data_IF_916442791591
#
_entry.id   IF_916442791591
#
_cell.length_a   1.000
_cell.length_b   1.000
_cell.length_c   1.000
_cell.angle_alpha   90.00
_cell.angle_beta   90.00
_cell.angle_gamma   90.00
#
_symmetry.space_group_name_H-M   'P 1'
#
loop_
_entity.id
_entity.type
_entity.pdbx_description
1 polymer ?
#
# COMPACT_ATOMS: atom_id res chain seq x y z
N UNK A 1 18.48 -4.25 -46.40
CA UNK A 1 17.35 -5.05 -46.08
C UNK A 1 17.90 -6.84 -45.44
N UNK A 2 17.71 -7.01 -44.42
CA UNK A 2 18.04 -8.14 -43.70
C UNK A 2 17.13 -9.55 -44.03
N UNK A 3 18.08 -10.29 -45.05
CA UNK A 3 17.01 -11.20 -45.58
C UNK A 3 16.14 -12.10 -44.26
N UNK A 4 17.17 -12.21 -43.08
CA UNK A 4 16.44 -12.86 -42.38
C UNK A 4 16.68 -12.25 -41.00
N UNK A 5 15.65 -12.18 -40.36
CA UNK A 5 15.14 -10.87 -39.01
C UNK A 5 14.06 -11.95 -37.86
N UNK A 6 14.46 -12.06 -37.05
CA UNK A 6 13.36 -12.34 -35.66
C UNK A 6 13.57 -11.43 -35.05
N UNK A 7 12.05 -11.15 -34.87
CA UNK A 7 11.33 -10.00 -33.65
C UNK A 7 11.01 -10.75 -32.41
N UNK A 8 11.56 -10.40 -31.30
CA UNK A 8 11.12 -10.46 -29.86
C UNK A 8 10.44 -9.47 -29.38
N UNK A 9 9.42 -9.55 -28.85
CA UNK A 9 8.91 -8.48 -28.25
C UNK A 9 8.61 -9.12 -26.64
N UNK A 10 9.17 -8.53 -25.50
CA UNK A 10 8.51 -8.55 -24.31
C UNK A 10 8.02 -7.45 -23.46
N UNK A 11 6.63 -8.09 -22.90
CA UNK A 11 5.76 -6.95 -22.40
C UNK A 11 5.48 -7.58 -20.95
N UNK A 12 5.00 -6.62 -20.27
CA UNK A 12 4.28 -7.36 -18.89
C UNK A 12 2.77 -6.88 -19.15
N UNK A 13 2.48 -6.25 -20.40
CA UNK A 13 1.03 -6.48 -20.79
C UNK A 13 0.38 -6.82 -22.35
N UNK A 14 0.65 -8.42 -22.00
CA UNK A 14 1.01 -9.17 -23.20
C UNK A 14 -0.95 -8.93 -24.20
N UNK A 15 -1.64 -8.04 -23.45
CA UNK A 15 -2.99 -8.18 -24.20
C UNK A 15 -3.34 -6.91 -25.81
N UNK A 16 -2.23 -6.32 -26.02
CA UNK A 16 -2.45 -5.30 -27.03
C UNK A 16 -1.72 -6.50 -28.35
N UNK A 17 -0.49 -7.08 -27.32
CA UNK A 17 0.52 -7.84 -29.06
C UNK A 17 -1.02 -8.88 -29.26
N UNK A 18 -1.51 -9.83 -28.31
CA UNK A 18 -2.03 -10.48 -28.59
C UNK A 18 -3.66 -10.24 -29.43
N UNK A 19 -3.93 -9.24 -29.68
CA UNK A 19 -5.12 -8.58 -30.27
C UNK A 19 -4.82 -8.12 -31.53
N UNK A 20 -3.47 -8.09 -31.91
CA UNK A 20 -3.25 -7.91 -33.29
C UNK A 20 -3.13 -9.09 -34.19
N UNK A 21 -4.10 -8.97 -35.26
CA UNK A 21 -4.90 -9.94 -36.06
C UNK A 21 -3.56 -10.87 -36.80
N UNK A 22 -4.06 -12.21 -36.99
CA UNK A 22 -2.85 -13.24 -37.26
C UNK A 22 -2.56 -12.63 -38.94
N UNK A 23 -3.18 -12.37 -39.42
CA UNK A 23 -2.92 -11.63 -41.24
C UNK A 23 -1.36 -10.30 -40.87
N UNK A 24 -1.06 -9.91 -39.72
CA UNK A 24 -0.12 -8.90 -39.24
C UNK A 24 1.37 -9.44 -39.29
N UNK A 25 2.16 -9.20 -39.82
CA UNK A 25 3.27 -9.45 -39.95
C UNK A 25 4.14 -9.47 -38.71
N UNK A 26 3.55 -8.26 -37.69
CA UNK A 26 3.91 -8.32 -35.99
C UNK A 26 2.86 -9.78 -35.56
N UNK A 27 2.17 -10.20 -35.85
CA UNK A 27 1.43 -10.97 -35.19
C UNK A 27 2.67 -12.19 -34.65
N UNK A 28 2.46 -12.71 -33.17
CA UNK A 28 3.16 -13.73 -32.67
C UNK A 28 3.20 -14.68 -33.07
N UNK A 29 4.09 -15.38 -33.69
CA UNK A 29 3.81 -16.81 -34.33
C UNK A 29 3.68 -17.76 -33.05
N UNK A 30 4.94 -17.47 -31.67
CA UNK A 30 4.18 -18.21 -30.96
C UNK A 30 4.49 -17.13 -29.17
N UNK A 31 3.73 -17.75 -27.82
CA UNK A 31 3.56 -16.60 -26.93
C UNK A 31 3.87 -17.64 -25.93
N UNK A 32 5.09 -16.99 -24.81
CA UNK A 32 5.80 -17.86 -23.54
C UNK A 32 5.34 -16.63 -22.64
N UNK A 33 4.57 -17.32 -21.67
CA UNK A 33 4.55 -16.84 -20.49
C UNK A 33 5.88 -16.96 -19.47
N UNK A 34 6.70 -16.18 -18.72
CA UNK A 34 7.33 -16.82 -17.53
C UNK A 34 6.65 -17.07 -16.46
N UNK A 35 6.75 -18.12 -15.78
CA UNK A 35 6.57 -17.85 -14.44
C UNK A 35 7.07 -16.87 -13.68
N UNK A 36 6.56 -16.83 -13.07
CA UNK A 36 6.82 -15.64 -11.68
C UNK A 36 7.99 -16.44 -10.67
N UNK A 37 9.07 -15.38 -10.23
CA UNK A 37 9.89 -16.03 -9.28
C UNK A 37 9.57 -15.87 -8.05
N UNK A 38 9.89 -17.09 -6.66
CA UNK A 38 9.63 -17.32 -5.95
C UNK A 38 8.87 -15.91 -5.04
N UNK A 39 9.85 -14.90 -4.97
CA UNK A 39 9.57 -13.79 -4.21
C UNK A 39 8.56 -12.60 -5.10
N UNK A 40 7.97 -13.07 -6.19
CA UNK A 40 7.25 -12.31 -6.59
C UNK A 40 5.71 -11.96 -6.43
N UNK A 41 5.40 -10.51 -5.93
CA UNK A 41 4.32 -10.36 -5.91
C UNK A 41 3.23 -9.95 -6.46
N UNK A 42 2.56 -10.49 -7.12
CA UNK A 42 1.64 -10.62 -8.33
C UNK A 42 -0.07 -10.16 -7.97
N UNK A 43 -0.53 -9.88 -8.68
CA UNK A 43 -2.06 -9.87 -9.05
C UNK A 43 -2.88 -11.19 -7.92
N UNK A 44 -2.41 -12.21 -7.61
CA UNK A 44 -3.05 -13.07 -7.02
C UNK A 44 -2.46 -13.32 -5.60
N UNK A 45 -1.65 -12.50 -5.03
CA UNK A 45 -0.58 -12.11 -3.77
C UNK A 45 -2.11 -11.20 -3.41
N UNK A 46 -2.53 -10.41 -4.24
CA UNK A 46 -3.13 -9.04 -3.27
C UNK A 46 -4.93 -9.33 -3.75
N UNK A 47 -5.19 -10.02 -4.53
CA UNK A 47 -6.31 -10.99 -5.23
C UNK A 47 -6.47 -11.79 -5.70
N UNK A 48 -6.00 -12.91 -4.44
CA UNK A 48 -6.82 -14.09 -4.38
C UNK A 48 -7.63 -14.79 -4.98
N UNK A 49 -8.00 -15.70 -6.10
CA UNK A 49 -9.01 -16.47 -6.51
C UNK A 49 -10.27 -17.06 -5.48
N UNK A 50 -9.83 -17.55 -4.40
CA UNK A 50 -10.50 -18.01 -3.30
C UNK A 50 -10.61 -16.98 -2.65
N UNK A 51 -12.09 -16.27 -2.55
CA UNK A 51 -12.60 -15.21 -1.40
C UNK A 51 -12.79 -15.86 0.09
N UNK A 52 -12.72 -17.18 0.02
CA UNK A 52 -12.49 -17.81 1.33
C UNK A 52 -11.48 -17.48 2.29
N UNK A 53 -10.20 -17.36 1.22
CA UNK A 53 -9.03 -16.56 1.68
C UNK A 53 -9.18 -15.11 2.15
N UNK A 54 -9.74 -15.15 2.73
CA UNK A 54 -9.95 -13.42 3.00
C UNK A 54 -9.35 -13.05 4.07
N UNK A 55 -8.25 -11.96 3.10
CA UNK A 55 -7.42 -10.70 2.95
C UNK A 55 -6.51 -11.65 4.02
N UNK A 56 -5.36 -11.66 3.42
CA UNK A 56 -3.80 -11.64 3.49
C UNK A 56 -3.82 -9.98 3.64
N UNK A 57 -2.70 -9.80 4.81
CA UNK A 57 -2.51 -8.25 5.28
C UNK A 57 -2.19 -7.63 4.16
N UNK A 58 -1.95 -7.94 2.92
CA UNK A 58 -1.57 -6.87 2.20
C UNK A 58 -2.49 -6.90 1.10
N UNK A 59 -3.98 -7.50 1.05
CA UNK A 59 -5.15 -7.07 0.66
C UNK A 59 -6.03 -6.33 1.34
N UNK A 60 -5.64 -6.30 2.46
CA UNK A 60 -6.11 -5.31 3.78
C UNK A 60 -6.67 -3.94 3.60
N UNK A 61 -5.29 -3.52 2.63
CA UNK A 61 -4.63 -2.14 2.45
C UNK A 61 -5.35 -1.83 1.19
N UNK A 62 -5.84 -2.54 -0.02
CA UNK A 62 -7.26 -2.29 -1.22
C UNK A 62 -8.54 -2.08 -0.64
N UNK A 63 -8.61 -1.20 -0.47
CA UNK A 63 -10.31 -0.42 -0.43
C UNK A 63 -10.43 -0.25 -2.03
N UNK A 64 -11.38 -0.33 -2.15
CA UNK A 64 -12.81 -0.02 -2.88
C UNK A 64 -13.15 0.83 -2.77
N UNK A 65 -12.74 2.03 -3.43
CA UNK A 65 -14.06 3.15 -2.71
C UNK A 65 -14.78 3.22 -4.01
N UNK A 66 -16.21 2.99 -4.05
CA UNK A 66 -17.28 2.45 -4.52
C UNK A 66 -16.83 3.74 -6.06
N UNK A 67 -17.62 3.18 -7.38
CA UNK A 67 -17.27 3.65 -8.98
C UNK A 67 -18.13 4.85 -8.75
N UNK A 68 -18.39 5.44 -8.23
CA UNK A 68 -18.92 6.75 -8.09
C UNK A 68 -17.80 8.39 -8.19
N UNK A 69 -16.50 7.76 -7.94
CA UNK A 69 -15.39 8.52 -8.03
C UNK A 69 -15.05 9.86 -8.81
N UNK A 70 -15.25 9.51 -10.24
CA UNK A 70 -15.13 9.86 -11.36
C UNK A 70 -15.24 11.14 -11.27
N UNK A 71 -16.11 11.50 -11.11
CA UNK A 71 -16.93 13.36 -10.99
C UNK A 71 -16.59 14.04 -9.51
N UNK A 72 -16.21 13.00 -8.54
CA UNK A 72 -16.65 13.70 -7.07
C UNK A 72 -15.14 14.25 -6.48
N UNK A 73 -14.95 15.73 -6.46
CA UNK A 73 -14.43 16.06 -5.11
C UNK A 73 -14.48 15.69 -3.90
N UNK A 74 -13.73 14.92 -3.57
CA UNK A 74 -14.64 14.35 -1.86
C UNK A 74 -14.29 15.01 -0.56
N UNK A 75 -15.58 15.28 -0.02
CA UNK A 75 -15.93 15.93 1.00
C UNK A 75 -15.21 15.41 2.22
N UNK A 76 -14.04 15.96 2.28
CA UNK A 76 -13.34 15.63 3.53
C UNK A 76 -12.42 13.83 3.37
N UNK A 77 -12.01 13.67 4.47
CA UNK A 77 -10.90 12.71 4.43
C UNK A 77 -11.52 11.55 4.63
N UNK A 78 -11.24 10.64 3.67
CA UNK A 78 -11.83 9.50 3.54
C UNK A 78 -11.38 8.37 4.86
N UNK A 79 -12.41 8.18 5.53
CA UNK A 79 -11.99 7.12 6.86
C UNK A 79 -10.52 5.91 6.26
N UNK A 80 -10.94 5.31 5.32
CA UNK A 80 -10.10 4.18 5.33
C UNK A 80 -8.69 4.64 4.25
N UNK A 81 -8.01 5.46 4.07
CA UNK A 81 -7.65 6.77 3.88
C UNK A 81 -6.66 6.99 4.85
N UNK A 82 -7.31 7.84 6.03
CA UNK A 82 -6.52 7.58 7.57
C UNK A 82 -6.24 6.45 7.80
N UNK A 83 -7.35 5.67 7.94
CA UNK A 83 -6.63 3.87 8.41
C UNK A 83 -5.61 3.33 8.00
N UNK A 84 -5.41 3.40 6.53
CA UNK A 84 -4.46 2.81 5.54
C UNK A 84 -3.21 3.40 5.85
N UNK A 85 -3.12 4.67 6.06
CA UNK A 85 -1.90 5.69 6.67
C UNK A 85 -1.26 5.01 8.09
N UNK A 86 -2.20 4.90 9.23
CA UNK A 86 -1.55 4.62 9.91
C UNK A 86 -1.68 3.38 10.68
N UNK A 87 -1.90 2.40 9.60
CA UNK A 87 -1.14 0.78 9.08
C UNK A 87 0.00 0.78 8.31
N UNK A 88 0.47 1.70 7.13
CA UNK A 88 1.67 1.92 7.08
C UNK A 88 2.14 2.38 8.23
N UNK A 89 2.35 3.33 8.95
CA UNK A 89 3.36 3.96 10.17
C UNK A 89 3.61 2.84 11.36
N UNK A 90 2.25 1.85 11.73
CA UNK A 90 2.72 0.71 12.39
C UNK A 90 3.40 -0.28 11.46
N UNK A 91 3.57 -0.68 10.62
CA UNK A 91 4.33 -1.24 9.59
C UNK A 91 5.81 -0.80 9.64
N UNK A 92 6.02 0.28 9.46
CA UNK A 92 7.17 1.42 9.45
C UNK A 92 7.79 0.98 11.06
N UNK A 93 7.17 1.25 11.85
CA UNK A 93 7.50 1.69 13.06
C UNK A 93 8.10 0.03 13.89
N UNK A 94 7.46 -0.94 13.09
CA UNK A 94 7.64 -2.03 13.44
C UNK A 94 8.94 -2.38 12.89
N UNK A 95 8.88 -1.94 11.24
CA UNK A 95 10.31 -2.19 10.79
C UNK A 95 11.43 -1.43 12.08
N UNK A 96 11.45 -0.66 12.10
CA UNK A 96 12.36 0.29 13.36
C UNK A 96 12.71 -0.31 14.24
N UNK A 97 11.99 -1.23 15.10
CA UNK A 97 12.06 -1.91 15.97
C UNK A 97 13.20 -2.92 15.78
N UNK A 98 12.70 -3.84 14.35
CA UNK A 98 13.41 -4.96 14.01
C UNK A 98 14.73 -4.60 13.32
N UNK A 99 15.12 -3.35 12.79
CA UNK A 99 15.86 -3.16 12.12
C UNK A 99 17.47 -3.32 13.86
N UNK A 100 16.35 -2.37 14.86
CA UNK A 100 17.33 -2.14 15.98
C UNK A 100 17.95 -3.89 16.79
N UNK A 101 17.04 -4.69 16.56
CA UNK A 101 17.19 -6.29 17.30
C UNK A 101 18.17 -7.06 15.94
N UNK A 102 18.24 -6.86 14.80
CA UNK A 102 18.54 -7.71 13.66
C UNK A 102 19.48 -7.21 12.61
N UNK A 103 19.67 -5.90 12.57
CA UNK A 103 20.97 -4.77 12.03
C UNK A 103 20.00 -4.99 10.59
N UNK A 104 18.59 -5.64 10.24
CA UNK A 104 18.05 -5.77 9.40
C UNK A 104 17.89 -3.85 8.72
N UNK A 105 18.21 -3.51 7.16
CA UNK A 105 17.71 -2.44 6.54
C UNK A 105 16.58 -3.08 5.89
N UNK A 106 14.98 -2.54 6.14
CA UNK A 106 13.83 -2.47 5.64
C UNK A 106 13.56 -1.30 5.28
N UNK A 107 13.14 -1.22 3.87
CA UNK A 107 13.11 0.14 3.56
C UNK A 107 11.44 -0.36 2.80
N UNK A 108 10.39 0.62 3.68
CA UNK A 108 8.82 0.72 3.37
C UNK A 108 8.61 1.48 2.70
N UNK A 109 7.57 1.34 1.77
CA UNK A 109 6.90 2.54 0.87
C UNK A 109 5.89 2.46 0.83
N UNK A 110 4.83 3.27 0.57
CA UNK A 110 3.71 3.26 0.28
C UNK A 110 2.86 4.14 -0.94
N UNK A 111 1.71 3.67 -2.10
CA UNK A 111 1.75 4.48 -2.97
C UNK A 111 0.18 4.43 -2.75
N UNK A 112 -0.11 5.77 -2.71
CA UNK A 112 -1.63 6.28 -2.73
C UNK A 112 -2.10 6.48 -4.45
N UNK A 113 -2.78 5.80 -4.92
CA UNK A 113 -3.76 6.09 -6.32
C UNK A 113 -4.96 5.78 -6.42
N UNK A 114 -5.19 7.27 -6.27
CA UNK A 114 -6.63 8.05 -5.99
C UNK A 114 -7.66 6.95 -7.70
N UNK A 115 -7.19 7.72 -8.03
CA UNK A 115 -7.37 8.01 -9.75
C UNK A 115 -6.71 7.96 -10.76
N UNK A 116 -7.03 8.14 -11.88
CA UNK A 116 -6.61 8.23 -13.26
C UNK A 116 -5.85 9.90 -13.31
N UNK A 117 -6.77 10.49 -12.92
CA UNK A 117 -6.68 12.29 -12.96
C UNK A 117 -5.35 13.10 -11.91
N UNK A 118 -5.24 14.17 -12.58
CA UNK A 118 -4.21 14.41 -11.44
C UNK A 118 -4.83 15.74 -10.65
N UNK A 119 -5.46 15.74 -10.66
CA UNK A 119 -6.47 16.87 -10.11
C UNK A 119 -6.52 15.70 -8.41
N UNK A 120 -7.53 15.03 -8.32
CA UNK A 120 -7.46 14.01 -7.63
C UNK A 120 -6.29 13.58 -6.64
N UNK A 121 -5.03 13.39 -7.57
CA UNK A 121 -4.02 13.02 -6.74
C UNK A 121 -3.25 14.16 -6.04
N UNK A 122 -3.76 15.84 -6.44
CA UNK A 122 -3.35 16.54 -5.68
C UNK A 122 -4.14 16.86 -4.24
N UNK A 123 -5.58 16.42 -4.29
CA UNK A 123 -6.39 16.42 -3.14
C UNK A 123 -5.92 15.31 -1.74
N UNK A 124 -5.67 13.94 -2.83
CA UNK A 124 -5.11 12.74 -1.43
C UNK A 124 -3.69 13.29 -0.96
N UNK A 125 -2.90 14.17 -1.75
CA UNK A 125 -1.57 14.51 -1.31
C UNK A 125 -1.94 15.47 -0.15
N UNK A 126 -2.86 16.19 -0.61
CA UNK A 126 -3.46 16.91 0.74
C UNK A 126 -3.48 16.47 1.95
N UNK A 127 -4.59 15.27 1.67
CA UNK A 127 -5.26 14.82 2.64
C UNK A 127 -3.94 14.11 3.89
N UNK A 128 -2.94 13.46 2.92
CA UNK A 128 -1.91 12.46 3.38
C UNK A 128 -0.93 13.45 4.47
N UNK A 129 -0.90 14.62 3.54
CA UNK A 129 0.11 15.63 4.55
C UNK A 129 -0.57 16.47 5.77
N UNK A 130 -1.86 16.90 5.41
CA UNK A 130 -2.48 16.93 6.95
C UNK A 130 -2.81 15.70 7.96
N UNK A 131 -3.10 14.20 7.19
CA UNK A 131 -2.94 13.41 8.51
C UNK A 131 -1.45 13.30 9.00
N UNK A 132 -0.54 13.31 8.29
CA UNK A 132 0.82 13.52 8.92
C UNK A 132 0.93 14.10 9.70
N UNK A 133 0.82 15.72 9.23
CA UNK A 133 0.93 16.79 10.06
C UNK A 133 0.44 16.38 11.67
N UNK A 134 -0.94 16.51 11.56
CA UNK A 134 -2.16 16.72 12.11
C UNK A 134 -1.54 15.21 13.75
N UNK A 135 -1.54 13.97 13.23
CA UNK A 135 -0.64 12.95 13.89
C UNK A 135 0.06 13.81 14.98
N UNK A 136 1.70 13.93 13.93
CA UNK A 136 3.14 14.50 14.49
C UNK A 136 2.35 15.46 15.71
N UNK A 137 1.77 16.92 15.39
CA UNK A 137 1.64 17.54 16.39
C UNK A 137 0.65 17.01 17.45
N UNK A 138 -0.57 15.79 17.50
CA UNK A 138 -0.94 15.79 18.52
C UNK A 138 -0.15 14.78 19.56
N UNK A 139 1.17 13.96 19.14
CA UNK A 139 1.79 13.16 19.25
C UNK A 139 3.12 13.87 19.87
N UNK A 140 3.61 15.21 19.38
CA UNK A 140 4.40 15.99 20.29
C UNK A 140 4.45 16.55 21.67
N UNK A 141 3.16 16.48 22.46
CA UNK A 141 2.73 17.04 23.29
C UNK A 141 1.87 16.16 23.70
N UNK A 142 2.32 15.94 25.30
CA UNK A 142 1.65 14.81 26.18
C UNK A 142 0.81 15.61 27.00
N UNK A 143 0.90 16.74 27.15
CA UNK A 143 0.34 17.64 28.01
C UNK A 143 -0.65 18.17 27.05
N UNK A 144 -0.87 18.02 26.28
CA UNK A 144 -2.11 18.39 25.09
C UNK A 144 -3.91 17.99 25.52
N UNK A 145 -4.72 18.54 25.23
CA UNK A 145 -5.86 17.97 25.56
C UNK A 145 -5.83 17.03 24.84
N UNK A 146 -5.91 16.65 23.77
CA UNK A 146 -6.02 15.84 22.57
C UNK A 146 -4.84 15.12 22.91
N UNK A 147 -4.57 14.94 23.35
CA UNK A 147 -3.13 13.68 23.24
C UNK A 147 -4.14 12.51 23.93
N UNK A 148 -4.76 12.13 25.09
CA UNK A 148 -5.57 11.10 25.49
C UNK A 148 -6.25 10.71 24.34
N UNK A 149 -6.90 11.26 23.89
CA UNK A 149 -7.80 10.48 22.83
C UNK A 149 -7.47 10.06 21.68
N UNK A 150 -6.14 10.93 21.10
CA UNK A 150 -5.32 10.81 19.74
C UNK A 150 -4.59 9.33 20.28
N UNK A 151 -4.41 9.21 21.43
CA UNK A 151 -3.88 7.66 21.46
C UNK A 151 -4.97 6.82 22.02
N UNK A 152 -5.87 7.12 22.54
CA UNK A 152 -6.72 5.57 22.50
C UNK A 152 -7.29 5.57 21.15
N UNK A 153 -7.08 6.26 20.31
CA UNK A 153 -7.28 6.30 18.55
C UNK A 153 -6.75 5.17 18.02
N UNK A 154 -5.57 5.14 18.06
CA UNK A 154 -4.12 4.69 17.26
C UNK A 154 -4.32 3.25 18.38
N UNK A 155 -4.70 3.40 19.70
CA UNK A 155 -4.88 1.65 20.15
C UNK A 155 -5.81 0.70 19.26
N UNK A 156 -7.11 1.76 19.22
CA UNK A 156 -8.11 0.75 18.40
C UNK A 156 -7.77 0.31 17.56
N UNK A 157 -6.83 1.45 16.31
CA UNK A 157 -6.73 0.83 15.12
C UNK A 157 -5.25 0.26 15.02
N UNK A 158 -4.69 0.19 16.51
CA UNK A 158 -3.47 -0.91 16.06
C UNK A 158 -3.67 -2.07 16.76
N UNK A 159 -4.78 -2.66 17.46
CA UNK A 159 -5.21 -3.77 17.82
C UNK A 159 -6.28 -4.29 16.80
N UNK A 160 -6.75 -3.30 15.64
CA UNK A 160 -7.09 -3.76 14.53
C UNK A 160 -6.17 -4.53 13.60
N UNK A 161 -5.33 -3.77 13.62
CA UNK A 161 -4.06 -3.99 13.17
C UNK A 161 -3.53 -5.33 12.92
N UNK A 162 -3.36 -5.04 14.53
CA UNK A 162 -2.70 -6.59 14.75
C UNK A 162 -3.71 -7.82 14.88
N UNK A 163 -4.37 -7.88 15.08
CA UNK A 163 -6.07 -9.03 15.06
C UNK A 163 -6.09 -9.33 13.44
N UNK A 164 -5.52 -8.65 12.20
CA UNK A 164 -5.67 -8.67 11.27
C UNK A 164 -4.38 -9.35 10.27
N UNK A 165 -3.52 -9.57 11.35
CA UNK A 165 -2.09 -9.79 11.02
C UNK A 165 -2.15 -11.29 11.71
N UNK A 166 -2.03 -12.45 10.91
CA UNK A 166 -2.00 -14.01 11.32
C UNK A 166 -0.45 -14.08 11.54
N UNK A 167 0.43 -14.80 12.06
CA UNK A 167 1.41 -15.48 12.75
C UNK A 167 2.63 -14.44 12.92
N UNK A 168 2.36 -13.34 13.12
CA UNK A 168 4.00 -12.24 13.92
C UNK A 168 3.68 -11.58 15.07
N UNK A 169 4.46 -12.00 15.91
CA UNK A 169 4.55 -11.18 17.22
C UNK A 169 4.56 -9.70 17.22
N UNK A 170 2.95 -8.94 17.46
CA UNK A 170 3.74 -7.20 17.57
C UNK A 170 4.06 -7.00 18.81
N UNK A 171 4.74 -5.66 18.92
CA UNK A 171 5.40 -4.88 19.73
C UNK A 171 3.66 -5.07 20.97
N UNK A 172 3.60 -4.58 22.02
CA UNK A 172 2.86 -3.86 23.01
C UNK A 172 2.47 -2.62 22.64
N UNK A 173 1.69 -2.38 22.60
CA UNK A 173 0.86 -0.51 22.63
C UNK A 173 1.31 -0.23 23.93
N UNK A 174 2.53 0.87 24.01
CA UNK A 174 3.15 0.90 25.00
C UNK A 174 3.92 2.83 24.17
N UNK A 175 4.72 3.28 25.59
CA UNK A 175 5.31 4.91 25.61
C UNK A 175 6.30 4.01 23.95
N UNK A 176 7.40 3.58 24.36
CA UNK A 176 7.97 2.84 23.53
C UNK A 176 7.53 2.71 22.38
N UNK A 177 6.86 2.12 22.02
CA UNK A 177 6.06 1.72 20.94
C UNK A 177 5.46 3.12 20.30
N UNK A 178 4.70 4.16 20.87
CA UNK A 178 4.39 5.64 20.63
C UNK A 178 5.45 6.24 20.13
N UNK A 179 6.47 6.02 20.76
CA UNK A 179 8.17 6.75 20.72
C UNK A 179 8.34 6.56 18.90
N UNK A 180 8.39 4.94 18.90
CA UNK A 180 8.78 4.43 17.35
C UNK A 180 7.83 4.94 16.42
N UNK A 181 6.31 4.98 16.32
CA UNK A 181 5.41 5.21 15.84
C UNK A 181 6.02 6.87 15.45
N UNK A 182 6.20 8.05 16.36
CA UNK A 182 6.84 9.09 15.89
C UNK A 182 7.87 9.38 15.00
N UNK A 183 9.18 8.51 15.61
CA UNK A 183 10.14 8.07 14.03
C UNK A 183 9.73 7.96 13.07
N UNK A 184 8.44 7.26 12.81
CA UNK A 184 8.08 6.57 11.66
C UNK A 184 7.33 7.98 10.85
N UNK A 185 6.73 8.67 11.40
CA UNK A 185 5.85 10.15 10.79
C UNK A 185 7.22 10.89 10.22
N UNK A 186 8.61 10.96 10.94
CA UNK A 186 9.77 11.05 10.94
C UNK A 186 10.48 11.57 9.69
N UNK A 187 10.46 9.97 8.98
CA UNK A 187 11.04 9.61 7.94
C UNK A 187 10.13 9.76 6.85
#
# INVERSE_FOLDING_TARGET
VFPFHTYLGYTATPQANSLIPSINSLSPTFTHVLSPGENYTGLNHFFPKDSRRNIHINSRHIETIEDNFADLIVDGIPPSLETAIKYFIFGVACGILNKEHNNKKENRSMIIHPHSEVDTHSQFYGFTTHILSSLRSSLENKNDASYPETIKHLKITYNDFVGKTEGKNFPKFDDGFIDLIKRAIDQ
#
